data_IF_120077024323
#
_entry.id   IF_120077024323
#
_cell.length_a   1.000
_cell.length_b   1.000
_cell.length_c   1.000
_cell.angle_alpha   90.00
_cell.angle_beta   90.00
_cell.angle_gamma   90.00
#
_symmetry.space_group_name_H-M   'P 1'
#
loop_
_entity.id
_entity.type
_entity.pdbx_description
1 polymer ?
#
# COMPACT_ATOMS: atom_id res chain seq x y z
N UNK A 1 21.82 -3.06 -7.57
CA UNK A 1 20.67 -3.42 -8.65
C UNK A 1 20.86 -5.04 -8.93
N UNK A 2 19.57 -5.11 -8.96
CA UNK A 2 19.29 -6.53 -9.22
C UNK A 2 19.56 -6.91 -10.75
N UNK A 3 19.62 -8.11 -11.49
CA UNK A 3 20.11 -8.97 -12.56
C UNK A 3 19.08 -8.69 -13.31
N UNK A 4 18.90 -8.72 -14.40
CA UNK A 4 17.91 -8.81 -15.78
C UNK A 4 18.09 -9.95 -16.15
N UNK A 5 17.20 -10.30 -17.22
CA UNK A 5 16.80 -11.34 -17.93
C UNK A 5 18.02 -12.75 -17.51
N UNK A 6 17.69 -12.83 -16.35
CA UNK A 6 17.84 -14.33 -15.90
C UNK A 6 16.83 -15.51 -16.44
N UNK A 7 17.75 -16.69 -16.62
CA UNK A 7 16.93 -17.82 -17.40
C UNK A 7 17.59 -19.21 -16.15
N UNK A 8 17.40 -19.17 -15.37
CA UNK A 8 17.02 -20.00 -14.31
C UNK A 8 15.98 -20.37 -13.44
N UNK A 9 15.87 -21.66 -12.98
CA UNK A 9 15.20 -21.83 -11.95
C UNK A 9 16.08 -21.34 -10.27
N UNK A 10 17.21 -20.93 -10.41
CA UNK A 10 17.92 -20.38 -9.77
C UNK A 10 17.96 -19.12 -9.63
N UNK A 11 17.12 -18.38 -10.76
CA UNK A 11 17.18 -16.61 -10.91
C UNK A 11 16.86 -15.99 -9.84
N UNK A 12 17.30 -15.25 -9.08
CA UNK A 12 17.19 -14.26 -7.86
C UNK A 12 15.39 -13.43 -8.27
N UNK A 13 16.19 -13.04 -9.28
CA UNK A 13 14.95 -11.49 -9.86
C UNK A 13 13.68 -12.96 -10.71
N UNK A 14 13.31 -13.60 -9.95
CA UNK A 14 11.92 -14.63 -10.82
C UNK A 14 10.67 -14.05 -12.13
N UNK A 15 10.68 -12.51 -11.70
CA UNK A 15 9.96 -11.88 -12.68
C UNK A 15 10.67 -11.12 -13.20
N UNK A 16 11.85 -11.10 -13.90
CA UNK A 16 12.31 -9.85 -14.60
C UNK A 16 12.26 -8.64 -14.24
N UNK A 17 11.91 -8.01 -13.42
CA UNK A 17 11.89 -6.68 -13.20
C UNK A 17 12.82 -5.92 -12.95
N UNK A 18 12.56 -5.11 -14.12
CA UNK A 18 13.67 -3.74 -14.44
C UNK A 18 13.64 -3.08 -12.77
N UNK A 19 14.75 -2.33 -12.74
CA UNK A 19 14.95 -1.39 -11.49
C UNK A 19 14.60 -0.02 -12.13
N UNK A 20 14.55 0.12 -13.08
CA UNK A 20 13.99 1.29 -13.54
C UNK A 20 12.18 1.86 -13.34
N UNK A 21 12.28 0.62 -13.12
CA UNK A 21 10.57 0.47 -13.08
C UNK A 21 9.95 0.97 -11.46
N UNK A 22 10.89 0.76 -10.79
CA UNK A 22 10.51 1.26 -9.27
C UNK A 22 10.39 2.43 -8.96
N UNK A 23 9.22 3.22 -8.80
CA UNK A 23 9.11 4.56 -8.62
C UNK A 23 9.71 5.63 -7.73
N UNK A 24 10.32 6.57 -8.17
CA UNK A 24 10.67 7.64 -6.99
C UNK A 24 10.50 8.41 -5.88
N UNK A 25 9.07 7.95 -5.51
CA UNK A 25 8.27 8.71 -4.87
C UNK A 25 8.20 7.15 -3.48
N UNK A 26 8.72 6.09 -3.88
CA UNK A 26 8.81 4.67 -2.76
C UNK A 26 10.15 4.76 -1.95
N UNK A 27 11.15 5.12 -2.43
CA UNK A 27 12.68 5.20 -1.83
C UNK A 27 12.57 6.25 -0.40
N UNK A 28 11.56 7.36 -1.10
CA UNK A 28 11.08 8.83 -0.09
C UNK A 28 10.15 8.24 1.00
N UNK A 29 9.13 7.48 0.48
CA UNK A 29 8.22 7.31 0.89
C UNK A 29 8.04 6.23 2.30
N UNK A 30 9.21 5.03 2.07
CA UNK A 30 8.95 4.11 2.66
C UNK A 30 10.02 4.04 4.30
N UNK A 31 9.45 4.15 5.33
CA UNK A 31 10.17 4.57 6.45
C UNK A 31 11.38 3.43 7.43
N UNK A 32 12.04 4.01 7.84
CA UNK A 32 13.09 2.89 8.20
C UNK A 32 13.12 1.93 8.98
N UNK A 33 11.77 1.73 9.78
CA UNK A 33 11.09 1.08 10.51
C UNK A 33 9.42 0.91 9.99
N UNK A 34 9.25 -0.25 8.88
CA UNK A 34 7.88 -0.33 8.06
C UNK A 34 8.05 -1.26 6.84
N UNK A 35 6.82 -1.02 6.28
CA UNK A 35 6.32 -2.01 5.58
C UNK A 35 5.02 -2.59 4.88
N UNK A 36 4.76 -3.02 4.09
CA UNK A 36 3.94 -3.05 3.44
C UNK A 36 4.03 -4.88 2.10
N UNK A 37 2.67 -5.52 2.10
CA UNK A 37 2.84 -6.08 1.22
C UNK A 37 2.18 -5.46 -0.72
N UNK A 38 2.83 -5.10 -1.77
CA UNK A 38 3.23 -4.60 -2.60
C UNK A 38 1.58 -4.88 -3.46
N UNK A 39 1.11 -4.04 -4.36
CA UNK A 39 -0.18 -4.10 -4.89
C UNK A 39 -0.37 -5.31 -5.95
N UNK A 40 0.59 -5.15 -6.62
CA UNK A 40 0.48 -6.57 -7.56
C UNK A 40 2.03 -7.39 -8.19
N UNK A 41 1.77 -8.20 -8.74
CA UNK A 41 3.00 -8.88 -9.17
C UNK A 41 2.75 -9.89 -9.98
N UNK A 42 4.07 -9.15 -11.51
CA UNK A 42 3.04 -10.32 -13.09
C UNK A 42 4.49 -9.90 -13.77
N UNK A 43 4.74 -11.07 -14.42
CA UNK A 43 5.90 -10.85 -15.64
C UNK A 43 6.18 -9.25 -15.43
N UNK A 44 7.66 -9.16 -15.74
CA UNK A 44 8.06 -7.81 -15.86
C UNK A 44 7.19 -6.31 -15.49
N UNK A 45 6.73 -7.21 -14.65
CA UNK A 45 5.96 -5.87 -13.90
C UNK A 45 5.78 -6.10 -12.00
N UNK A 46 5.37 -5.28 -11.32
CA UNK A 46 5.24 -4.69 -10.01
C UNK A 46 4.69 -3.41 -9.44
N UNK A 47 3.51 -3.32 -9.48
CA UNK A 47 2.86 -2.49 -8.75
C UNK A 47 2.94 -2.20 -7.53
N UNK A 48 3.80 -1.36 -6.86
CA UNK A 48 4.40 -0.74 -5.75
C UNK A 48 3.40 0.15 -4.65
N UNK A 49 1.90 0.60 -5.27
CA UNK A 49 1.30 0.99 -4.83
C UNK A 49 0.84 0.77 -3.47
N UNK A 50 0.50 0.57 -2.72
CA UNK A 50 -0.13 0.97 -1.17
C UNK A 50 -1.51 0.31 -0.96
N UNK A 51 -2.15 -0.71 -0.49
CA UNK A 51 -3.36 -0.87 -0.57
C UNK A 51 -4.34 -1.35 0.62
N UNK A 52 -5.20 -0.63 0.87
CA UNK A 52 -5.38 -0.74 2.34
C UNK A 52 -5.86 -2.04 2.81
N UNK A 53 -7.00 -2.36 2.01
CA UNK A 53 -8.07 -3.56 2.70
C UNK A 53 -7.05 -4.81 2.44
N UNK A 54 -6.08 -4.65 1.39
CA UNK A 54 -5.16 -6.11 0.97
C UNK A 54 -4.22 -6.10 2.32
N UNK A 55 -3.54 -5.15 2.68
CA UNK A 55 -2.58 -5.31 3.81
C UNK A 55 -3.43 -5.49 5.19
N UNK A 56 -4.41 -4.55 5.40
CA UNK A 56 -5.67 -5.32 6.82
C UNK A 56 -5.69 -6.73 6.81
N UNK A 57 -6.35 -7.25 5.69
CA UNK A 57 -7.08 -8.14 5.32
C UNK A 57 -5.85 -9.12 5.73
N UNK A 58 -4.38 -8.86 4.98
CA UNK A 58 -3.17 -9.54 5.49
C UNK A 58 -3.05 -9.99 7.33
N UNK A 59 -3.05 -8.68 8.01
CA UNK A 59 -3.34 -9.04 9.26
C UNK A 59 -3.90 -9.68 9.72
N UNK A 60 -5.30 -9.36 9.66
CA UNK A 60 -6.62 -10.39 10.28
C UNK A 60 -6.88 -11.76 9.58
N UNK A 61 -6.19 -12.01 8.59
CA UNK A 61 -6.23 -13.67 7.80
C UNK A 61 -4.82 -13.95 8.40
N UNK A 62 -4.08 -13.36 9.25
CA UNK A 62 -2.47 -14.62 9.71
C UNK A 62 -1.60 -14.61 8.77
N UNK A 63 -2.45 -14.11 7.48
CA UNK A 63 -1.29 -14.36 6.02
C UNK A 63 -0.10 -13.69 6.06
N UNK A 64 0.22 -12.45 6.86
CA UNK A 64 1.72 -12.37 7.45
C UNK A 64 1.84 -12.56 8.65
N UNK A 65 3.53 -12.80 8.41
CA UNK A 65 3.89 -12.74 10.27
C UNK A 65 3.79 -11.84 10.82
N UNK A 66 4.39 -12.16 12.18
CA UNK A 66 3.96 -11.51 13.40
C UNK A 66 4.94 -9.91 12.93
N UNK A 67 5.99 -10.21 12.55
CA UNK A 67 7.18 -8.79 11.77
C UNK A 67 6.06 -7.88 10.70
N UNK A 68 6.10 -8.90 9.52
CA UNK A 68 5.61 -7.85 8.45
C UNK A 68 3.99 -7.48 9.05
N UNK A 69 2.95 -7.95 9.88
CA UNK A 69 1.62 -7.39 10.72
C UNK A 69 2.32 -6.07 11.40
N UNK A 70 3.24 -6.21 12.16
CA UNK A 70 3.66 -5.02 12.78
C UNK A 70 4.57 -3.74 11.97
N UNK A 71 5.39 -4.32 10.73
CA UNK A 71 5.84 -3.22 9.83
C UNK A 71 4.44 -2.53 9.09
N UNK A 72 3.56 -3.70 8.64
CA UNK A 72 2.31 -2.58 7.73
C UNK A 72 1.41 -1.80 9.03
N UNK A 73 1.61 -1.89 9.89
CA UNK A 73 1.20 -0.75 10.80
C UNK A 73 2.39 0.11 11.75
N UNK A 74 3.57 -0.31 11.80
CA UNK A 74 4.50 1.21 11.70
C UNK A 74 4.11 1.91 10.73
N UNK A 75 3.84 1.25 9.36
CA UNK A 75 3.65 2.17 8.18
C UNK A 75 3.14 3.01 7.94
N UNK A 76 1.63 2.69 8.16
CA UNK A 76 0.21 3.39 8.63
C UNK A 76 0.91 4.04 9.45
N UNK A 77 1.30 3.61 11.04
CA UNK A 77 1.79 5.33 11.85
C UNK A 77 2.63 6.37 11.10
N UNK A 78 3.67 6.03 10.79
CA UNK A 78 5.05 6.93 10.42
C UNK A 78 3.96 7.84 8.95
N UNK A 79 3.12 7.32 8.11
CA UNK A 79 2.72 7.65 6.90
C UNK A 79 0.96 7.92 7.13
N UNK A 80 1.10 8.70 8.38
CA UNK A 80 -0.44 8.91 9.35
C UNK A 80 -1.50 9.89 8.16
N UNK A 81 -0.51 11.06 7.79
CA UNK A 81 -1.27 11.93 7.12
C UNK A 81 -1.45 11.82 5.58
N UNK A 82 -0.53 10.76 4.95
CA UNK A 82 -0.65 10.09 4.17
C UNK A 82 -2.08 9.20 3.67
N UNK A 83 -1.59 8.04 4.48
CA UNK A 83 -2.99 7.13 4.65
C UNK A 83 -4.13 7.34 5.45
N UNK A 84 -3.91 8.08 6.22
CA UNK A 84 -5.27 8.52 7.04
C UNK A 84 -5.60 9.92 6.62
N UNK A 85 -4.75 10.94 6.62
CA UNK A 85 -5.09 12.56 6.59
C UNK A 85 -6.08 12.67 7.93
N UNK A 86 -6.65 13.56 7.02
CA UNK A 86 -8.00 14.42 7.84
C UNK A 86 -9.60 13.42 7.58
N UNK A 87 -9.53 12.28 6.92
CA UNK A 87 -10.17 11.37 6.98
C UNK A 87 -9.66 9.75 6.58
N UNK A 88 -10.01 9.30 7.77
CA UNK A 88 -9.88 7.58 7.92
C UNK A 88 -10.55 6.74 6.57
N UNK A 89 -10.09 5.56 5.81
CA UNK A 89 -8.61 5.59 4.99
C UNK A 89 -8.65 6.05 3.95
N UNK A 90 -7.14 6.24 3.04
CA UNK A 90 -7.34 6.18 1.63
C UNK A 90 -7.45 4.58 1.37
N UNK A 91 -7.83 4.72 -0.05
CA UNK A 91 -8.25 3.11 -0.26
C UNK A 91 -6.83 2.56 -1.00
N UNK A 92 -5.76 3.31 -1.45
CA UNK A 92 -4.70 3.37 -1.89
C UNK A 92 -3.75 4.45 -1.98
N UNK A 93 -2.30 4.28 -1.85
CA UNK A 93 -1.36 5.62 -2.01
C UNK A 93 -0.04 5.54 -3.09
N UNK A 94 0.56 5.76 -3.93
CA UNK A 94 -0.41 7.28 -4.22
C UNK A 94 -1.14 7.09 -5.27
N UNK A 95 -2.21 7.92 -5.79
CA UNK A 95 -3.03 8.12 -6.89
C UNK A 95 -2.15 8.02 -7.58
N UNK A 96 -2.92 7.65 -9.41
CA UNK A 96 -2.53 7.70 -10.40
C UNK A 96 -2.72 9.06 -11.17
N UNK A 97 -1.28 9.87 -11.74
CA UNK A 97 -2.03 11.36 -11.76
C UNK A 97 -1.50 11.37 -13.66
N UNK A 98 -1.57 12.58 -14.42
CA UNK A 98 -1.02 12.80 -15.36
C UNK A 98 -1.21 11.60 -16.61
N UNK A 99 -0.22 11.27 -17.28
CA UNK A 99 -0.22 10.27 -18.60
C UNK A 99 -0.32 8.60 -17.57
N UNK A 100 -0.42 8.23 -16.59
CA UNK A 100 -0.48 7.06 -15.44
C UNK A 100 -1.82 7.08 -15.23
N UNK A 101 -2.32 8.32 -15.28
CA UNK A 101 -3.82 8.28 -15.41
C UNK A 101 -4.71 8.09 -16.22
N UNK A 102 -4.15 8.63 -17.22
CA UNK A 102 -4.88 8.48 -18.85
C UNK A 102 -4.41 7.33 -19.28
N UNK A 103 -3.57 6.74 -19.28
CA UNK A 103 -3.48 5.06 -19.81
C UNK A 103 -3.94 4.18 -19.04
N UNK A 104 -4.04 4.05 -17.39
CA UNK A 104 -4.07 2.95 -17.23
C UNK A 104 -5.63 3.19 -16.25
N UNK A 105 -6.53 4.17 -16.33
CA UNK A 105 -7.88 4.27 -15.80
C UNK A 105 -8.63 4.45 -17.41
N UNK A 106 -8.07 4.66 -18.20
CA UNK A 106 -8.90 5.01 -19.76
C UNK A 106 -9.30 6.41 -19.49
N UNK A 107 -8.63 7.53 -18.70
CA UNK A 107 -9.18 8.49 -18.83
C UNK A 107 -10.62 8.41 -18.10
N UNK A 108 -11.15 7.67 -16.91
CA UNK A 108 -12.10 7.43 -16.58
C UNK A 108 -12.11 8.50 -15.55
N UNK A 109 -12.95 9.52 -15.61
CA UNK A 109 -13.45 10.70 -15.06
C UNK A 109 -14.12 10.71 -13.64
N UNK A 110 -14.69 9.37 -13.11
CA UNK A 110 -14.69 9.13 -11.77
C UNK A 110 -13.53 9.06 -11.09
N UNK A 111 -12.76 8.30 -11.83
CA UNK A 111 -11.00 7.97 -10.74
C UNK A 111 -10.09 9.05 -11.15
N UNK A 112 -10.28 10.48 -11.22
CA UNK A 112 -9.40 11.13 -11.53
C UNK A 112 -8.31 11.68 -9.80
N UNK A 113 -7.30 12.20 -10.33
CA UNK A 113 -6.79 11.68 -8.88
C UNK A 113 -6.82 12.26 -7.38
N UNK A 114 -6.53 11.75 -6.81
CA UNK A 114 -6.85 11.50 -5.44
C UNK A 114 -8.62 11.20 -5.01
N UNK A 115 -9.73 10.96 -6.32
CA UNK A 115 -10.56 10.53 -6.11
C UNK A 115 -11.11 8.87 -5.96
N UNK A 116 -11.89 8.66 -5.39
CA UNK A 116 -12.75 7.34 -5.67
C UNK A 116 -11.70 6.37 -5.47
N UNK A 117 -11.64 5.29 -6.54
CA UNK A 117 -11.05 4.22 -6.37
C UNK A 117 -9.43 4.41 -6.65
N UNK A 118 -8.84 5.98 -6.67
CA UNK A 118 -7.90 6.54 -7.43
C UNK A 118 -6.99 7.48 -6.02
N UNK A 119 -7.21 6.79 -4.85
CA UNK A 119 -6.41 7.50 -3.80
C UNK A 119 -7.19 8.21 -2.54
N UNK A 120 -8.82 8.36 -3.17
CA UNK A 120 -9.82 8.49 -2.38
C UNK A 120 -10.18 7.99 -1.01
N UNK A 121 -10.65 8.59 0.07
CA UNK A 121 -10.38 8.33 1.29
C UNK A 121 -11.65 7.60 1.46
N UNK A 122 -11.68 6.46 1.94
CA UNK A 122 -13.01 5.51 2.24
C UNK A 122 -13.48 5.04 3.86
N UNK A 123 -14.55 6.17 4.40
CA UNK A 123 -14.59 5.87 5.90
C UNK A 123 -15.12 4.13 6.18
N UNK A 124 -15.85 3.47 5.30
CA UNK A 124 -16.04 2.19 5.56
C UNK A 124 -14.66 1.28 6.06
N UNK A 125 -13.55 1.55 5.16
CA UNK A 125 -11.89 1.25 5.30
C UNK A 125 -11.84 0.64 7.35
N UNK A 126 -12.66 1.55 8.20
CA UNK A 126 -12.00 2.41 9.25
C UNK A 126 -12.22 0.80 10.46
N UNK A 127 -13.15 0.17 9.94
CA UNK A 127 -13.75 -0.99 10.73
C UNK A 127 -12.57 -2.09 10.91
N UNK A 128 -12.47 -2.64 9.39
CA UNK A 128 -11.19 -3.28 9.21
C UNK A 128 -9.55 -3.00 9.56
N UNK A 129 -9.41 -1.50 10.15
CA UNK A 129 -8.13 -0.92 10.26
C UNK A 129 -8.12 -1.40 11.97
N UNK A 130 -9.52 -1.14 12.37
CA UNK A 130 -9.71 -1.20 14.09
C UNK A 130 -9.64 -3.06 14.10
N UNK A 131 -10.01 -3.90 13.56
CA UNK A 131 -9.47 -4.78 13.62
C UNK A 131 -8.43 -5.41 13.96
N UNK A 132 -7.46 -4.83 12.47
CA UNK A 132 -5.69 -4.97 12.95
C UNK A 132 -5.30 -4.91 13.75
N UNK A 133 -5.82 -3.40 14.31
CA UNK A 133 -5.23 -2.82 15.45
C UNK A 133 -5.59 -3.78 16.72
N UNK A 134 -6.64 -3.87 17.07
CA UNK A 134 -6.94 -5.43 18.04
C UNK A 134 -6.29 -5.84 18.23
N UNK A 135 -5.99 -6.97 16.95
CA UNK A 135 -5.28 -8.42 16.69
C UNK A 135 -3.78 -7.72 17.37
N UNK A 136 -3.53 -7.14 16.41
CA UNK A 136 -1.74 -6.58 17.08
C UNK A 136 -1.35 -5.85 18.38
N UNK A 137 -2.88 -5.41 19.00
CA UNK A 137 -2.67 -4.91 20.69
C UNK A 137 -2.03 -3.24 20.22
N UNK A 138 -2.64 -2.58 18.79
CA UNK A 138 -1.84 -1.29 18.74
C UNK A 138 -3.72 -0.64 18.85
N UNK A 139 -4.24 -0.48 19.70
CA UNK A 139 -5.65 -0.23 19.67
C UNK A 139 -5.52 1.39 19.75
N UNK A 140 -4.35 2.18 20.43
CA UNK A 140 -3.96 3.74 20.22
C UNK A 140 -4.12 4.03 18.51
N UNK A 141 -3.66 3.26 17.99
CA UNK A 141 -3.81 3.60 16.35
C UNK A 141 -5.80 3.50 15.96
N UNK A 142 -6.54 2.82 16.72
CA UNK A 142 -7.68 2.45 16.29
C UNK A 142 -8.29 3.84 17.29
N UNK A 143 -7.78 3.98 17.89
CA UNK A 143 -8.85 5.23 18.59
C UNK A 143 -8.01 6.54 18.23
N UNK A 144 -7.14 6.98 17.67
CA UNK A 144 -6.59 7.98 16.61
C UNK A 144 -7.23 8.23 15.71
N UNK A 145 -7.39 6.90 14.64
CA UNK A 145 -8.12 7.34 13.58
C UNK A 145 -9.39 7.32 13.75
N UNK A 146 -10.51 7.13 14.91
CA UNK A 146 -11.20 7.35 15.68
C UNK A 146 -12.11 8.41 15.68
N UNK A 147 -11.17 9.33 16.27
CA UNK A 147 -11.14 10.79 16.81
C UNK A 147 -10.69 11.66 15.22
N UNK A 148 -10.32 11.33 14.64
CA UNK A 148 -10.19 11.79 13.18
C UNK A 148 -11.15 11.90 12.00
N UNK A 149 -12.09 10.80 12.59
CA UNK A 149 -13.70 10.39 11.74
C UNK A 149 -14.75 11.84 11.91
#
# INVERSE_FOLDING_TARGET
RYKTEEYSTDATNKFNIYPEQIPHWLMDWIPEEGGYLIGNLQPAHMDFRFFTLGNLWSIVSSLGTPKQNEAILNLIEAKWDDIVGSMPLKICYPALENEEWRIITGSDPKNTPWSYHNGGSWPTLLWQFTLACIKMNRTDLAKKAVDSA
#
